data_IF_142047620749
#
_entry.id   IF_142047620749
#
_cell.length_a   1.000
_cell.length_b   1.000
_cell.length_c   1.000
_cell.angle_alpha   90.00
_cell.angle_beta   90.00
_cell.angle_gamma   90.00
#
_symmetry.space_group_name_H-M   'P 1'
#
loop_
_entity.id
_entity.type
_entity.pdbx_description
1 polymer ?
#
# COMPACT_ATOMS: atom_id res chain seq x y z
N UNK A 1 11.39 -28.14 10.09
CA UNK A 1 10.51 -27.73 9.03
C UNK A 1 10.61 -26.37 8.66
N UNK A 2 11.66 -26.14 7.38
CA UNK A 2 11.84 -24.93 6.73
C UNK A 2 10.75 -24.11 6.44
N UNK A 3 10.35 -23.19 6.74
CA UNK A 3 9.27 -22.67 5.65
C UNK A 3 9.91 -21.87 4.89
N UNK A 4 9.52 -22.13 3.36
CA UNK A 4 10.05 -21.60 2.59
C UNK A 4 9.00 -20.30 2.22
N UNK A 5 9.70 -18.88 2.03
CA UNK A 5 8.81 -18.00 2.14
C UNK A 5 8.77 -17.78 0.31
N UNK A 6 7.14 -17.77 -0.31
CA UNK A 6 7.15 -17.70 -1.34
C UNK A 6 6.76 -16.30 -1.43
N UNK A 7 7.40 -15.30 -2.28
CA UNK A 7 6.93 -14.42 -2.63
C UNK A 7 6.14 -14.07 -4.03
N UNK A 8 5.19 -12.59 -4.00
CA UNK A 8 4.41 -12.77 -5.12
C UNK A 8 4.68 -13.19 -6.46
N UNK A 9 6.02 -12.34 -6.68
CA UNK A 9 6.87 -12.53 -8.17
C UNK A 9 7.11 -14.35 -8.23
N UNK A 10 7.59 -14.89 -7.24
CA UNK A 10 7.78 -15.91 -7.50
C UNK A 10 6.40 -16.81 -7.73
N UNK A 11 5.31 -16.45 -7.76
CA UNK A 11 4.12 -17.47 -7.76
C UNK A 11 3.55 -16.73 -9.16
N UNK A 12 3.81 -15.84 -9.30
CA UNK A 12 3.85 -15.25 -10.86
C UNK A 12 4.41 -15.61 -11.95
N UNK A 13 5.87 -15.84 -11.79
CA UNK A 13 6.57 -16.63 -12.55
C UNK A 13 6.04 -18.16 -12.91
N UNK A 14 6.02 -18.78 -11.68
CA UNK A 14 5.28 -20.11 -11.31
C UNK A 14 4.10 -20.25 -12.55
N UNK A 15 3.39 -19.79 -12.20
CA UNK A 15 1.72 -19.34 -13.28
C UNK A 15 2.51 -19.39 -14.76
N UNK A 16 3.36 -18.70 -14.97
CA UNK A 16 3.58 -18.15 -16.31
C UNK A 16 4.06 -19.28 -16.67
N UNK A 17 5.35 -20.19 -16.11
CA UNK A 17 5.83 -21.52 -16.34
C UNK A 17 5.04 -22.70 -16.35
N UNK A 18 3.66 -22.54 -15.62
CA UNK A 18 3.32 -23.72 -16.32
C UNK A 18 1.93 -23.53 -17.30
N UNK A 19 1.69 -22.48 -17.21
CA UNK A 19 0.76 -22.37 -18.35
C UNK A 19 1.55 -22.20 -19.92
N UNK A 20 2.79 -21.87 -20.15
CA UNK A 20 3.79 -22.00 -20.87
C UNK A 20 3.96 -23.38 -21.34
N UNK A 21 4.11 -24.28 -19.66
CA UNK A 21 3.78 -26.15 -20.03
C UNK A 21 2.48 -26.57 -20.47
N UNK A 22 1.29 -26.21 -19.89
CA UNK A 22 0.44 -26.19 -20.36
C UNK A 22 0.01 -26.31 -22.08
N UNK A 23 0.69 -25.06 -22.87
CA UNK A 23 -0.08 -24.74 -23.58
C UNK A 23 1.29 -25.26 -25.14
N UNK A 24 2.43 -25.33 -24.81
CA UNK A 24 3.18 -25.71 -25.69
C UNK A 24 3.14 -27.73 -25.59
N UNK A 25 2.95 -28.54 -26.02
CA UNK A 25 2.77 -29.30 -26.30
C UNK A 25 3.84 -30.30 -27.10
N UNK A 26 5.35 -29.57 -26.79
CA UNK A 26 6.34 -29.73 -27.02
C UNK A 26 7.33 -30.98 -26.47
N UNK A 27 7.54 -30.76 -24.93
CA UNK A 27 7.67 -31.07 -23.95
C UNK A 27 7.32 -32.70 -23.75
N UNK A 28 6.67 -33.37 -25.07
CA UNK A 28 6.18 -35.05 -24.78
C UNK A 28 5.31 -35.49 -23.70
N UNK A 29 4.48 -34.37 -23.11
CA UNK A 29 3.53 -34.68 -21.68
C UNK A 29 2.43 -35.50 -22.71
N UNK A 30 1.64 -36.28 -22.22
CA UNK A 30 0.12 -37.05 -22.28
C UNK A 30 -0.32 -35.53 -21.61
N UNK A 31 -2.20 -36.40 -22.59
CA UNK A 31 -3.18 -35.36 -21.75
C UNK A 31 -3.06 -35.55 -21.09
N UNK A 32 -2.98 -35.79 -19.90
CA UNK A 32 -3.56 -36.17 -18.31
C UNK A 32 -2.35 -35.52 -17.79
N UNK A 33 -1.10 -35.59 -17.77
CA UNK A 33 -0.13 -34.52 -17.52
C UNK A 33 -0.17 -33.32 -17.91
N UNK A 34 -0.95 -32.56 -19.07
CA UNK A 34 -0.69 -31.73 -19.47
C UNK A 34 -2.71 -30.90 -18.67
N UNK A 35 -3.23 -31.87 -18.43
CA UNK A 35 -4.55 -31.43 -17.26
C UNK A 35 -4.20 -31.39 -15.98
N UNK A 36 -3.39 -32.03 -15.90
CA UNK A 36 -2.81 -31.87 -13.97
C UNK A 36 -1.67 -30.09 -14.22
N UNK A 37 -1.18 -30.02 -14.92
CA UNK A 37 -0.55 -29.12 -14.70
C UNK A 37 -1.40 -27.74 -15.12
N UNK A 38 -2.90 -28.34 -15.36
CA UNK A 38 -3.47 -26.70 -15.38
C UNK A 38 -4.56 -26.86 -14.27
N UNK A 39 -4.41 -27.70 -13.75
CA UNK A 39 -4.94 -27.23 -12.47
C UNK A 39 -4.37 -26.73 -11.12
N UNK A 40 -3.05 -27.20 -11.51
CA UNK A 40 -1.76 -26.82 -10.56
C UNK A 40 -1.57 -25.36 -10.76
N UNK A 41 -1.38 -24.67 -12.20
CA UNK A 41 -1.52 -23.34 -12.46
C UNK A 41 -2.70 -23.01 -11.98
N UNK A 42 -4.00 -23.48 -12.54
CA UNK A 42 -4.95 -22.46 -11.76
C UNK A 42 -5.34 -22.00 -9.88
N UNK A 43 -4.77 -22.87 -9.44
CA UNK A 43 -4.74 -23.38 -8.15
C UNK A 43 -3.70 -22.06 -7.31
N UNK A 44 -2.35 -22.36 -8.30
CA UNK A 44 -1.75 -21.12 -8.34
C UNK A 44 -1.71 -19.72 -8.68
N UNK A 45 -2.54 -19.57 -9.69
CA UNK A 45 -3.07 -17.95 -10.01
C UNK A 45 -4.20 -18.05 -8.55
N UNK A 46 -4.85 -18.46 -8.38
CA UNK A 46 -5.89 -18.39 -7.33
C UNK A 46 -4.96 -17.95 -5.93
N UNK A 47 -4.07 -18.28 -5.75
CA UNK A 47 -3.19 -17.68 -5.20
C UNK A 47 -2.56 -16.77 -4.88
N UNK A 48 -1.83 -16.38 -6.38
CA UNK A 48 -0.96 -14.95 -6.51
C UNK A 48 -2.29 -14.23 -6.56
N UNK A 49 -3.64 -14.40 -6.54
CA UNK A 49 -4.49 -13.19 -6.79
C UNK A 49 -4.71 -12.51 -5.38
N UNK A 50 -4.63 -13.74 -4.06
CA UNK A 50 -5.38 -14.10 -3.21
C UNK A 50 -4.13 -13.33 -2.40
N UNK A 51 -2.53 -13.39 -2.98
CA UNK A 51 -1.50 -12.77 -2.29
C UNK A 51 -1.87 -11.50 -3.08
N UNK A 52 -1.54 -10.94 -3.73
CA UNK A 52 -1.97 -9.57 -4.34
C UNK A 52 -3.24 -8.70 -3.78
N UNK A 53 -4.36 -9.40 -3.46
CA UNK A 53 -5.52 -8.59 -2.69
C UNK A 53 -4.86 -8.64 -1.22
N UNK A 54 -4.24 -9.17 -0.66
CA UNK A 54 -3.60 -9.27 0.81
C UNK A 54 -2.74 -7.82 1.06
N UNK A 55 -1.83 -7.90 -0.33
CA UNK A 55 -0.80 -7.07 -0.81
C UNK A 55 -1.63 -5.39 -0.50
N UNK A 56 -2.39 -5.35 -1.54
CA UNK A 56 -3.20 -4.41 -1.77
C UNK A 56 -4.23 -3.82 -0.44
N UNK A 57 -4.29 -4.68 0.36
CA UNK A 57 -5.09 -4.39 1.56
C UNK A 57 -4.10 -4.25 2.48
N UNK A 58 -2.96 -4.27 2.51
CA UNK A 58 -1.68 -3.83 3.20
C UNK A 58 -1.09 -2.46 3.07
N UNK A 59 -1.09 -2.06 1.47
CA UNK A 59 -1.16 -0.84 1.16
C UNK A 59 -2.02 0.41 1.53
N UNK A 60 -3.24 -0.38 1.17
CA UNK A 60 -4.69 0.54 1.91
C UNK A 60 -4.52 0.67 3.31
N UNK A 61 -4.16 -0.15 3.94
CA UNK A 61 -4.00 -0.24 5.69
C UNK A 61 -2.96 0.69 5.62
N UNK A 62 -1.42 0.98 5.44
CA UNK A 62 -0.33 1.67 5.38
C UNK A 62 -0.73 3.07 4.94
N UNK A 63 -1.24 3.37 4.01
CA UNK A 63 -1.95 4.66 3.39
C UNK A 63 -2.43 4.99 4.16
N UNK A 64 -3.82 4.34 4.78
CA UNK A 64 -4.69 4.71 6.06
C UNK A 64 -4.02 5.35 7.28
N UNK A 65 -2.72 4.94 7.49
CA UNK A 65 -2.40 4.87 8.79
C UNK A 65 -1.58 6.00 8.78
N UNK A 66 -0.06 5.82 7.91
CA UNK A 66 0.38 6.78 7.70
C UNK A 66 -0.70 8.59 7.53
N UNK A 67 -1.62 8.46 6.82
CA UNK A 67 -1.91 9.50 6.18
C UNK A 67 -1.18 10.57 4.97
N UNK A 68 -1.22 10.73 3.50
CA UNK A 68 -1.05 11.55 3.07
C UNK A 68 -0.96 13.03 3.18
N UNK A 69 0.62 13.31 2.39
CA UNK A 69 0.61 14.89 2.92
C UNK A 69 0.01 15.44 1.80
N UNK A 70 -1.25 16.53 2.84
CA UNK A 70 -1.87 17.55 2.21
C UNK A 70 -1.88 19.37 1.70
N UNK A 71 -1.85 20.09 1.44
CA UNK A 71 -1.10 21.05 2.13
C UNK A 71 -2.35 21.83 3.41
N UNK A 72 -1.38 22.59 4.49
CA UNK A 72 -1.63 23.12 5.44
C UNK A 72 -3.03 23.51 5.84
N UNK A 73 -3.15 24.89 4.46
CA UNK A 73 -4.70 25.34 4.85
C UNK A 73 -5.61 24.56 4.58
N UNK A 74 -5.54 23.11 3.61
CA UNK A 74 -6.53 22.48 3.61
C UNK A 74 -6.69 21.41 4.81
N UNK A 75 -5.73 20.90 5.82
CA UNK A 75 -5.55 20.63 6.57
C UNK A 75 -6.76 21.80 7.90
N UNK A 76 -6.31 23.00 7.85
CA UNK A 76 -6.62 23.78 8.73
C UNK A 76 -8.34 23.94 8.26
N UNK A 77 -8.76 24.29 7.10
CA UNK A 77 -10.06 24.38 7.06
C UNK A 77 -10.88 23.27 7.38
N UNK A 78 -10.41 21.86 6.95
CA UNK A 78 -10.92 20.20 8.04
C UNK A 78 -11.20 20.17 9.28
N UNK A 79 -10.27 21.35 10.04
CA UNK A 79 -10.01 21.29 11.29
C UNK A 79 -10.66 22.40 12.05
N UNK A 80 -11.44 23.12 11.14
CA UNK A 80 -12.62 24.72 11.47
C UNK A 80 -11.58 25.91 12.00
N UNK A 81 -10.02 25.66 11.35
CA UNK A 81 -9.18 26.18 12.25
C UNK A 81 -8.17 27.54 10.89
N UNK A 82 -8.65 28.36 11.04
CA UNK A 82 -8.09 29.55 10.52
C UNK A 82 -6.94 29.20 9.43
N UNK A 83 -6.34 29.25 8.14
CA UNK A 83 -4.99 28.77 7.51
C UNK A 83 -4.15 29.56 8.04
N UNK A 84 -4.32 30.98 8.46
CA UNK A 84 -2.85 32.47 9.48
C UNK A 84 -2.87 31.33 10.28
N UNK A 85 -4.21 31.23 11.01
CA UNK A 85 -3.76 30.25 12.66
C UNK A 85 -2.44 29.21 12.25
N UNK A 86 -2.99 28.54 11.46
CA UNK A 86 -2.77 27.10 11.51
C UNK A 86 -1.43 27.43 11.13
N UNK A 87 -0.86 28.59 9.88
CA UNK A 87 0.66 28.38 9.77
C UNK A 87 1.46 28.94 10.63
N UNK A 88 0.77 30.08 11.37
CA UNK A 88 1.13 30.59 12.44
C UNK A 88 2.13 29.45 13.87
N UNK A 89 0.84 28.50 13.75
CA UNK A 89 1.54 27.25 14.99
C UNK A 89 2.29 26.44 13.77
N UNK A 90 2.79 26.27 12.84
CA UNK A 90 3.22 25.53 12.12
C UNK A 90 4.55 26.19 12.69
N UNK A 91 4.95 27.52 12.07
CA UNK A 91 5.97 28.30 12.46
C UNK A 91 6.66 28.21 13.67
N UNK A 92 5.73 28.19 14.84
CA UNK A 92 5.92 27.68 16.11
C UNK A 92 6.65 26.60 16.37
N UNK A 93 7.03 25.50 15.57
CA UNK A 93 6.79 23.77 15.94
C UNK A 93 5.65 23.04 16.44
N UNK A 94 4.29 23.89 16.34
CA UNK A 94 3.25 23.37 17.19
C UNK A 94 2.34 21.80 16.15
N UNK A 95 3.31 21.50 15.19
CA UNK A 95 2.73 20.22 14.29
C UNK A 95 4.00 19.33 14.59
N UNK A 96 3.30 18.32 14.83
CA UNK A 96 4.55 17.42 14.48
C UNK A 96 5.07 16.45 12.92
N UNK A 97 4.46 16.55 12.21
CA UNK A 97 4.47 16.54 10.94
C UNK A 97 4.53 17.55 9.44
N UNK A 98 3.92 18.19 10.17
CA UNK A 98 4.14 20.17 9.21
C UNK A 98 5.62 20.06 8.82
N UNK A 99 5.53 20.66 7.58
CA UNK A 99 7.55 20.86 6.98
C UNK A 99 6.69 22.04 5.82
N UNK A 100 7.87 22.58 5.41
CA UNK A 100 7.57 23.59 4.65
C UNK A 100 8.26 23.55 2.93
N UNK A 101 7.45 23.44 2.16
CA UNK A 101 7.85 23.22 0.68
C UNK A 101 7.60 24.02 0.21
N UNK A 102 8.83 25.02 -0.31
CA UNK A 102 8.86 26.36 -1.46
C UNK A 102 7.81 27.01 -0.42
N UNK A 103 7.09 27.92 -1.17
CA UNK A 103 6.27 28.85 -0.65
C UNK A 103 5.06 28.15 0.31
N UNK A 104 4.91 27.06 0.24
CA UNK A 104 3.60 25.93 1.10
C UNK A 104 4.15 25.35 2.52
N UNK A 105 3.21 25.17 2.68
CA UNK A 105 3.54 24.11 4.21
C UNK A 105 2.53 22.89 3.54
N UNK A 106 2.90 21.96 4.16
CA UNK A 106 2.54 20.55 3.66
C UNK A 106 2.24 19.74 5.55
N UNK A 107 1.52 18.76 5.31
CA UNK A 107 0.80 17.81 6.65
C UNK A 107 0.39 17.17 6.29
N UNK A 108 0.73 16.12 7.19
CA UNK A 108 0.08 15.00 6.96
C UNK A 108 -1.59 15.28 7.24
N UNK A 109 -2.66 14.56 7.05
CA UNK A 109 -3.62 14.66 6.38
C UNK A 109 -4.77 13.82 8.22
N UNK A 110 -3.45 12.99 8.46
CA UNK A 110 -4.04 12.24 10.30
C UNK A 110 -3.47 13.27 11.46
N UNK A 111 -2.69 14.25 10.85
CA UNK A 111 -2.45 15.22 12.29
C UNK A 111 -3.41 15.81 12.78
N UNK A 112 -3.20 15.26 14.56
CA UNK A 112 -4.30 15.37 15.24
C UNK A 112 -4.04 17.27 15.93
N UNK A 113 -4.77 18.19 15.45
CA UNK A 113 -5.18 19.66 16.85
C UNK A 113 -5.06 19.37 18.08
N UNK A 114 -3.53 19.57 18.51
CA UNK A 114 -3.23 19.91 20.11
C UNK A 114 -3.38 21.14 20.22
N UNK A 115 -4.08 21.26 21.00
CA UNK A 115 -4.05 22.77 22.15
C UNK A 115 -2.83 22.72 23.14
N UNK A 116 -1.63 23.37 22.94
CA UNK A 116 -0.96 23.40 24.07
C UNK A 116 -0.73 25.16 24.84
N UNK A 117 -2.08 25.07 24.96
CA UNK A 117 -2.48 25.86 25.81
C UNK A 117 -2.46 25.28 27.72
N UNK A 118 -1.42 26.32 28.46
CA UNK A 118 -1.24 25.41 29.63
C UNK A 118 -2.28 25.96 30.47
N UNK A 119 -3.14 25.64 30.80
CA UNK A 119 -4.47 25.79 31.73
C UNK A 119 -3.61 26.32 33.10
N UNK A 120 -4.16 27.59 33.80
CA UNK A 120 -3.52 28.01 34.95
C UNK A 120 -4.15 27.91 35.83
#
# INVERSE_FOLDING_TARGET
>A
MKIIKIGAEDLRITVEVLNFYATHNHFGFSESEVEAIKEVASVMASEYEHGLDQEAHSEVTIEAEEGREIPLAEWARRNGITPDSARQKALRGGFETARKSGRDWLISENEKYRDNRRRK
#
